data_IF_451586747057
#
_entry.id   IF_451586747057
#
_cell.length_a   1.000
_cell.length_b   1.000
_cell.length_c   1.000
_cell.angle_alpha   90.00
_cell.angle_beta   90.00
_cell.angle_gamma   90.00
#
_symmetry.space_group_name_H-M   'P 1'
#
loop_
_entity.id
_entity.type
_entity.pdbx_description
1 polymer ?
#
# COMPACT_ATOMS: atom_id res chain seq x y z
N UNK A 1 -33.19 11.33 12.94
CA UNK A 1 -33.39 10.08 13.29
C UNK A 1 -34.87 10.31 13.26
N UNK A 2 -36.03 10.01 12.36
CA UNK A 2 -37.14 9.57 12.72
C UNK A 2 -38.28 8.74 11.77
N UNK A 3 -37.36 8.55 10.13
CA UNK A 3 -37.73 7.91 9.39
C UNK A 3 -37.53 6.50 8.66
N UNK A 4 -36.95 6.17 9.67
CA UNK A 4 -36.70 4.84 9.68
C UNK A 4 -37.61 3.12 10.11
N UNK A 5 -38.59 3.63 11.32
CA UNK A 5 -38.85 2.43 12.03
C UNK A 5 -40.21 1.96 11.29
N UNK A 6 -40.53 1.98 10.11
CA UNK A 6 -41.90 0.97 9.48
C UNK A 6 -41.20 -0.33 8.65
N UNK A 7 -40.03 0.03 8.26
CA UNK A 7 -39.30 -0.89 7.09
C UNK A 7 -38.57 -2.20 7.04
N UNK A 8 -38.30 -2.42 8.45
CA UNK A 8 -37.62 -3.49 9.20
C UNK A 8 -37.75 -4.63 9.34
N UNK A 9 -39.46 -4.78 8.98
CA UNK A 9 -39.96 -5.82 9.13
C UNK A 9 -40.11 -6.61 8.09
N UNK A 10 -40.17 -6.11 7.19
CA UNK A 10 -40.56 -7.08 5.92
C UNK A 10 -39.41 -7.29 4.59
N UNK A 11 -38.27 -7.41 4.97
CA UNK A 11 -36.96 -7.25 4.63
C UNK A 11 -36.94 -9.02 3.95
N UNK A 12 -37.37 -10.15 4.17
CA UNK A 12 -36.76 -11.03 4.37
C UNK A 12 -37.81 -12.26 3.53
N UNK A 13 -39.15 -11.95 2.94
CA UNK A 13 -40.33 -12.84 2.68
C UNK A 13 -41.72 -12.03 2.03
N UNK A 14 -41.75 -11.91 0.94
CA UNK A 14 -42.99 -11.50 0.46
C UNK A 14 -43.08 -11.02 -1.05
N UNK A 15 -42.31 -10.34 -1.61
CA UNK A 15 -42.43 -9.16 -2.99
C UNK A 15 -43.14 -9.97 -4.06
N UNK A 16 -42.35 -11.54 -4.32
CA UNK A 16 -42.16 -12.25 -5.82
C UNK A 16 -44.14 -12.68 -5.63
N UNK A 17 -43.97 -13.18 -4.33
CA UNK A 17 -45.24 -14.01 -4.13
C UNK A 17 -46.48 -12.96 -4.15
N UNK A 18 -46.53 -12.24 -3.60
CA UNK A 18 -47.92 -10.93 -3.97
C UNK A 18 -47.99 -11.13 -5.16
N UNK A 19 -46.91 -9.92 -5.91
CA UNK A 19 -46.94 -9.51 -7.28
C UNK A 19 -47.98 -10.89 -7.93
N UNK A 20 -47.78 -11.95 -7.92
CA UNK A 20 -48.05 -12.74 -8.84
C UNK A 20 -49.51 -13.25 -8.34
N UNK A 21 -49.85 -12.98 -6.96
CA UNK A 21 -51.04 -12.68 -6.44
C UNK A 21 -52.08 -12.39 -6.55
N UNK A 22 -51.67 -10.64 -6.79
CA UNK A 22 -52.18 -9.77 -7.32
C UNK A 22 -52.97 -10.00 -8.62
N UNK A 23 -51.53 -10.19 -9.12
CA UNK A 23 -52.40 -10.15 -10.97
C UNK A 23 -53.34 -11.76 -11.27
N UNK A 24 -53.49 -12.89 -10.19
CA UNK A 24 -54.44 -13.63 -10.60
C UNK A 24 -55.66 -13.46 -9.71
N UNK A 25 -55.75 -12.81 -9.04
CA UNK A 25 -56.75 -12.18 -8.21
C UNK A 25 -57.58 -11.05 -9.46
N UNK A 26 -56.72 -10.04 -9.72
CA UNK A 26 -57.65 -9.03 -10.83
C UNK A 26 -57.92 -9.96 -12.62
N UNK A 27 -56.92 -10.92 -12.44
CA UNK A 27 -57.16 -12.22 -13.82
C UNK A 27 -58.55 -12.74 -13.19
N UNK A 28 -59.24 -12.99 -12.15
CA UNK A 28 -60.52 -13.78 -11.83
C UNK A 28 -61.34 -12.84 -11.99
N UNK A 29 -61.59 -11.52 -12.04
CA UNK A 29 -62.66 -10.79 -11.23
C UNK A 29 -62.76 -10.72 -10.08
N UNK A 30 -62.70 -11.33 -9.00
CA UNK A 30 -62.43 -11.66 -7.52
C UNK A 30 -62.26 -10.99 -6.81
N UNK A 31 -62.27 -9.63 -5.89
CA UNK A 31 -61.44 -9.08 -4.67
C UNK A 31 -60.51 -7.74 -5.35
N UNK A 32 -60.79 -7.18 -6.43
CA UNK A 32 -60.30 -5.55 -7.33
C UNK A 32 -59.55 -4.66 -6.29
N UNK A 33 -60.65 -4.79 -4.82
CA UNK A 33 -59.95 -4.26 -3.86
C UNK A 33 -58.44 -4.78 -3.03
N UNK A 34 -58.67 -6.28 -2.63
CA UNK A 34 -57.95 -7.06 -2.39
C UNK A 34 -56.41 -6.90 -3.13
N UNK A 35 -56.48 -7.17 -4.41
CA UNK A 35 -55.35 -6.81 -5.37
C UNK A 35 -54.87 -5.46 -5.56
N UNK A 36 -55.80 -4.32 -5.73
CA UNK A 36 -54.85 -3.29 -5.76
C UNK A 36 -53.97 -2.95 -4.13
N UNK A 37 -54.55 -3.86 -3.43
CA UNK A 37 -54.29 -3.12 -1.94
C UNK A 37 -53.11 -4.27 -1.71
N UNK A 38 -52.38 -5.18 -2.34
CA UNK A 38 -51.63 -5.95 -2.47
C UNK A 38 -50.53 -5.23 -3.50
N UNK A 39 -51.03 -4.66 -4.11
CA UNK A 39 -50.07 -3.91 -5.82
C UNK A 39 -49.58 -2.96 -5.19
N UNK A 40 -50.25 -1.71 -4.01
CA UNK A 40 -49.47 -0.60 -3.17
C UNK A 40 -48.88 -1.36 -2.38
N UNK A 41 -49.28 -2.03 -1.36
CA UNK A 41 -48.33 -2.63 -0.55
C UNK A 41 -46.74 -3.20 -1.21
N UNK A 42 -46.95 -3.95 -2.49
CA UNK A 42 -45.77 -3.50 -3.71
C UNK A 42 -44.75 -3.11 -3.80
N UNK A 43 -45.38 -2.07 -4.00
CA UNK A 43 -44.91 -0.84 -4.76
C UNK A 43 -44.67 -0.02 -3.49
N UNK A 44 -45.05 0.37 -2.51
CA UNK A 44 -44.75 0.72 -1.22
C UNK A 44 -43.15 0.12 -0.29
N UNK A 45 -43.33 -1.21 -0.52
CA UNK A 45 -42.24 -2.31 -0.17
C UNK A 45 -40.90 -2.10 -1.32
N UNK A 46 -41.13 -1.90 -2.58
CA UNK A 46 -39.97 -1.56 -3.43
C UNK A 46 -39.50 0.21 -3.11
N UNK A 47 -40.16 0.52 -2.97
CA UNK A 47 -39.74 2.11 -2.29
C UNK A 47 -38.94 1.89 -1.39
N UNK A 48 -39.29 1.04 -0.13
CA UNK A 48 -38.53 1.07 1.08
C UNK A 48 -37.20 0.44 0.49
N UNK A 49 -37.29 -0.58 -0.23
CA UNK A 49 -36.45 -1.38 -0.15
C UNK A 49 -35.17 -0.50 -0.79
N UNK A 50 -35.56 0.23 -2.09
CA UNK A 50 -34.69 1.13 -2.95
C UNK A 50 -33.61 2.43 -1.72
N UNK A 51 -34.72 2.64 -1.17
CA UNK A 51 -34.36 3.95 0.36
C UNK A 51 -33.42 3.39 1.05
N UNK A 52 -33.56 1.66 1.23
CA UNK A 52 -32.71 0.86 2.26
C UNK A 52 -31.58 0.68 1.75
N UNK A 53 -31.17 0.14 0.11
CA UNK A 53 -30.36 0.27 -0.44
C UNK A 53 -29.57 1.30 -0.59
N UNK A 54 -30.39 2.80 -1.38
CA UNK A 54 -29.37 3.53 -0.61
C UNK A 54 -28.61 4.14 0.76
N UNK A 55 -29.19 3.83 1.55
CA UNK A 55 -28.64 3.79 2.77
C UNK A 55 -27.59 3.19 3.09
N UNK A 56 -28.19 1.63 3.01
CA UNK A 56 -26.87 0.88 3.39
C UNK A 56 -25.58 1.32 2.41
N UNK A 57 -25.62 1.40 0.85
CA UNK A 57 -24.64 2.26 0.26
C UNK A 57 -24.01 3.54 0.95
N UNK A 58 -24.97 4.19 1.38
CA UNK A 58 -23.98 5.41 2.28
C UNK A 58 -22.77 5.37 3.44
N UNK A 59 -24.18 4.25 4.21
CA UNK A 59 -23.34 3.80 5.06
C UNK A 59 -21.91 3.33 5.19
N UNK A 60 -21.90 2.13 4.28
CA UNK A 60 -20.98 1.27 3.56
C UNK A 60 -19.54 2.55 2.91
N UNK A 61 -20.25 3.34 2.62
CA UNK A 61 -19.48 4.32 1.52
C UNK A 61 -18.57 4.91 2.95
N UNK A 62 -19.14 5.32 4.09
CA UNK A 62 -18.95 6.49 4.97
C UNK A 62 -17.86 5.20 5.59
N UNK A 63 -18.00 3.85 6.30
CA UNK A 63 -17.60 2.76 6.75
C UNK A 63 -15.94 2.68 6.02
N UNK A 64 -16.63 2.23 5.30
CA UNK A 64 -14.85 2.07 3.82
C UNK A 64 -13.72 3.29 4.09
N UNK A 65 -14.25 4.85 4.07
CA UNK A 65 -13.39 6.06 4.41
C UNK A 65 -12.73 6.04 5.84
N UNK A 66 -13.82 5.48 6.42
CA UNK A 66 -13.05 5.64 7.47
C UNK A 66 -12.14 4.22 8.23
N UNK A 67 -12.38 3.13 7.54
CA UNK A 67 -11.19 2.32 7.47
C UNK A 67 -10.04 2.03 7.05
N UNK A 68 -10.28 2.92 5.86
CA UNK A 68 -8.44 3.82 5.12
C UNK A 68 -8.06 4.64 6.13
N UNK A 69 -8.59 5.24 6.76
CA UNK A 69 -7.44 5.73 7.63
C UNK A 69 -6.84 5.40 8.83
N UNK A 70 -7.24 3.83 9.12
CA UNK A 70 -6.52 2.88 9.82
C UNK A 70 -5.53 2.36 9.29
N UNK A 71 -4.65 2.71 10.46
CA UNK A 71 -3.64 2.03 10.19
C UNK A 71 -3.08 0.20 10.74
N UNK A 72 -1.92 -0.69 10.18
CA UNK A 72 -1.89 -1.73 10.45
C UNK A 72 -1.67 -2.09 11.66
N UNK A 73 -2.35 -3.30 12.51
CA UNK A 73 -1.91 -3.44 13.82
C UNK A 73 -0.19 -3.86 14.13
N UNK A 74 0.20 -3.17 14.89
CA UNK A 74 1.46 -3.30 15.02
C UNK A 74 2.03 -4.52 16.01
N UNK A 75 3.11 -5.11 15.43
CA UNK A 75 4.09 -6.35 16.24
C UNK A 75 4.31 -5.82 17.77
N UNK A 76 3.92 -7.01 18.16
CA UNK A 76 4.05 -6.92 19.45
C UNK A 76 5.56 -6.53 20.12
N UNK A 77 6.75 -6.67 19.02
CA UNK A 77 8.13 -6.43 19.17
C UNK A 77 8.43 -4.91 18.74
N UNK A 78 7.47 -3.97 18.38
CA UNK A 78 7.88 -3.01 18.27
C UNK A 78 7.90 -1.98 18.98
N UNK A 79 8.65 -0.86 19.35
CA UNK A 79 8.97 0.02 20.41
C UNK A 79 8.22 0.92 20.96
N UNK A 80 6.97 1.13 21.90
CA UNK A 80 6.51 1.83 22.02
C UNK A 80 7.22 3.44 22.02
N UNK A 81 6.88 4.08 21.02
CA UNK A 81 7.74 5.59 21.29
C UNK A 81 6.76 6.58 20.33
N UNK A 82 6.69 7.71 20.75
CA UNK A 82 6.96 9.11 19.46
C UNK A 82 7.69 9.41 19.08
N UNK A 83 8.72 9.17 19.36
CA UNK A 83 9.93 10.05 19.80
C UNK A 83 10.61 8.69 18.49
N UNK A 84 11.55 9.25 17.74
CA UNK A 84 12.25 8.13 16.67
C UNK A 84 13.66 8.26 17.85
N UNK A 85 14.34 9.10 17.63
CA UNK A 85 15.34 8.73 19.02
C UNK A 85 15.11 7.48 19.84
N UNK A 86 14.30 6.94 20.60
CA UNK A 86 13.76 6.08 20.76
C UNK A 86 14.09 4.83 20.18
N UNK A 87 14.32 4.80 18.76
CA UNK A 87 14.23 3.49 18.10
C UNK A 87 15.81 2.67 18.91
N UNK A 88 15.44 1.54 18.50
CA UNK A 88 16.05 0.51 19.14
C UNK A 88 16.92 -0.47 18.08
N UNK A 89 18.27 -0.30 18.49
CA UNK A 89 19.29 -1.16 17.76
C UNK A 89 19.56 -2.53 18.20
N UNK A 90 18.97 -2.98 17.09
CA UNK A 90 18.67 -4.35 16.97
C UNK A 90 19.79 -5.30 16.74
N UNK A 91 20.98 -4.77 15.71
CA UNK A 91 21.85 -5.77 15.27
C UNK A 91 23.08 -4.69 14.78
N UNK A 92 24.11 -4.55 15.59
CA UNK A 92 25.70 -3.77 14.68
C UNK A 92 26.04 -4.16 14.05
N UNK A 93 27.03 -3.63 12.64
CA UNK A 93 27.81 -4.15 11.70
C UNK A 93 28.39 -3.87 11.44
N UNK A 94 29.77 -4.07 11.25
CA UNK A 94 31.54 -3.20 10.90
C UNK A 94 31.40 -2.30 12.35
N UNK A 95 33.16 -1.73 11.96
CA UNK A 95 33.51 -0.69 12.57
C UNK A 95 33.72 0.59 11.88
N UNK A 96 32.86 1.69 12.45
CA UNK A 96 33.06 3.40 12.24
C UNK A 96 34.18 3.61 11.60
N UNK A 97 34.78 3.97 10.36
CA UNK A 97 36.06 4.67 10.85
C UNK A 97 36.06 6.05 11.33
N UNK A 98 36.79 6.02 12.32
CA UNK A 98 37.15 7.62 12.97
C UNK A 98 38.10 7.71 12.99
N UNK A 99 38.48 9.57 12.46
CA UNK A 99 39.89 10.20 12.41
C UNK A 99 40.14 10.25 11.04
N UNK A 100 40.93 11.80 11.05
CA UNK A 100 41.59 11.83 9.34
C UNK A 100 40.30 13.07 8.92
N UNK A 101 41.18 13.75 7.86
CA UNK A 101 39.88 15.02 7.57
C UNK A 101 39.26 14.17 6.43
N UNK A 102 38.23 13.11 7.04
CA UNK A 102 37.26 12.79 6.24
C UNK A 102 36.67 13.70 5.01
N UNK A 103 36.08 13.57 4.34
CA UNK A 103 35.45 14.27 2.81
C UNK A 103 34.22 13.98 3.29
N UNK A 104 33.24 14.93 3.47
CA UNK A 104 31.43 14.29 2.95
C UNK A 104 31.69 14.27 1.85
N UNK A 105 30.19 13.16 1.26
CA UNK A 105 30.15 12.67 0.13
C UNK A 105 29.77 14.14 -1.10
N UNK A 106 29.46 15.06 -0.95
CA UNK A 106 29.44 16.26 -1.61
C UNK A 106 30.50 16.83 -2.07
N UNK A 107 32.08 17.16 -1.16
CA UNK A 107 32.94 17.48 -1.83
C UNK A 107 33.86 16.46 -2.03
N UNK A 108 33.38 15.04 -1.42
CA UNK A 108 34.57 14.03 -2.74
C UNK A 108 33.74 13.87 -4.09
N UNK A 109 32.59 13.92 -4.16
CA UNK A 109 31.62 13.93 -5.67
C UNK A 109 32.53 15.30 -6.66
N UNK A 110 33.06 16.89 -5.62
CA UNK A 110 33.82 17.63 -6.32
C UNK A 110 34.35 17.60 -6.59
N UNK A 111 35.46 17.05 -5.53
CA UNK A 111 36.70 17.04 -6.15
C UNK A 111 36.78 15.44 -7.30
N UNK A 112 36.24 14.62 -7.33
CA UNK A 112 36.79 14.10 -8.17
C UNK A 112 35.82 13.76 -9.37
N UNK A 113 35.23 15.28 -9.97
CA UNK A 113 34.51 15.32 -10.76
C UNK A 113 33.56 14.21 -11.27
N UNK A 114 32.54 13.17 -10.87
CA UNK A 114 31.98 12.60 -11.19
C UNK A 114 30.40 13.17 -10.65
N UNK A 115 30.44 14.08 -10.57
CA UNK A 115 28.99 14.68 -10.27
C UNK A 115 29.03 16.38 -10.46
N UNK A 116 28.29 16.68 -11.38
CA UNK A 116 28.00 18.39 -11.39
C UNK A 116 26.79 18.76 -11.26
N UNK A 117 26.50 19.30 -10.35
CA UNK A 117 25.33 19.96 -9.36
C UNK A 117 24.89 21.07 -9.98
N UNK A 118 25.90 22.12 -10.26
CA UNK A 118 25.17 23.62 -10.45
C UNK A 118 24.43 23.40 -11.78
N UNK A 119 24.94 22.55 -12.89
CA UNK A 119 24.21 22.97 -13.94
C UNK A 119 22.81 21.73 -14.18
N UNK A 120 22.89 20.65 -13.10
CA UNK A 120 21.62 20.38 -12.59
C UNK A 120 20.61 20.59 -11.81
N UNK A 121 21.32 21.50 -11.03
CA UNK A 121 20.10 22.64 -10.14
C UNK A 121 19.46 23.70 -11.16
N UNK A 122 19.85 24.11 -11.98
CA UNK A 122 19.71 24.82 -13.07
C UNK A 122 18.94 24.16 -14.50
N UNK A 123 19.32 23.49 -14.52
CA UNK A 123 18.00 22.18 -15.28
C UNK A 123 16.92 21.85 -14.76
N UNK A 124 17.13 21.02 -13.44
CA UNK A 124 16.15 20.75 -12.82
C UNK A 124 15.53 21.61 -11.41
N UNK A 125 15.96 22.24 -10.97
CA UNK A 125 15.72 23.02 -9.90
C UNK A 125 16.12 22.28 -8.71
N UNK A 126 16.31 22.67 -7.49
CA UNK A 126 16.92 22.35 -6.18
C UNK A 126 17.34 20.89 -6.11
N UNK A 127 18.13 20.14 -5.50
CA UNK A 127 18.42 19.21 -5.53
C UNK A 127 18.95 18.48 -6.97
N UNK A 128 18.71 19.14 -8.14
CA UNK A 128 19.11 18.40 -9.17
C UNK A 128 20.36 18.48 -9.64
N UNK A 129 21.25 17.31 -10.53
CA UNK A 129 22.37 16.75 -10.24
C UNK A 129 22.37 15.73 -11.56
N UNK A 130 23.52 15.95 -12.35
CA UNK A 130 24.12 15.18 -12.92
C UNK A 130 25.46 14.22 -12.75
N UNK A 131 24.68 12.69 -12.83
CA UNK A 131 26.35 11.89 -12.79
C UNK A 131 26.86 11.82 -13.70
N UNK A 132 28.27 11.93 -13.64
CA UNK A 132 29.30 11.99 -14.95
C UNK A 132 30.79 10.78 -14.69
N UNK A 133 30.71 10.43 -15.80
CA UNK A 133 31.84 9.33 -16.47
C UNK A 133 31.53 7.78 -14.88
N UNK A 134 32.79 8.11 -13.73
CA UNK A 134 32.66 7.02 -13.39
C UNK A 134 31.50 7.29 -11.98
N UNK A 135 30.76 8.18 -12.13
CA UNK A 135 29.76 8.40 -10.88
C UNK A 135 28.10 8.07 -12.06
N UNK A 136 27.77 8.04 -13.07
CA UNK A 136 27.28 6.98 -13.78
C UNK A 136 27.33 6.03 -14.04
N UNK A 137 28.73 5.42 -14.47
CA UNK A 137 29.07 3.56 -13.84
C UNK A 137 28.73 3.26 -12.99
N UNK A 138 29.17 3.99 -11.89
CA UNK A 138 28.99 3.24 -10.56
C UNK A 138 27.17 2.88 -9.93
N UNK A 139 26.99 3.99 -10.39
CA UNK A 139 25.61 3.72 -10.03
C UNK A 139 24.82 2.46 -10.58
N UNK A 140 25.10 2.54 -12.04
CA UNK A 140 24.71 1.11 -12.70
C UNK A 140 25.40 -0.09 -12.15
N UNK A 141 26.78 0.28 -11.99
CA UNK A 141 27.31 -1.41 -11.17
C UNK A 141 26.50 -1.73 -9.74
N UNK A 142 26.00 -0.57 -8.98
CA UNK A 142 25.78 -1.19 -7.76
C UNK A 142 24.16 -1.67 -7.92
N UNK A 143 23.50 -1.66 -9.03
CA UNK A 143 22.05 -1.25 -9.24
C UNK A 143 22.30 -3.12 -9.82
N UNK A 144 23.18 -2.94 -10.77
CA UNK A 144 23.33 -4.66 -11.01
C UNK A 144 24.12 -5.50 -10.23
N UNK A 145 25.12 -5.21 -9.62
CA UNK A 145 25.61 -5.88 -7.97
C UNK A 145 24.19 -6.13 -7.28
N UNK A 146 23.14 -5.19 -6.93
CA UNK A 146 22.19 -5.68 -6.18
C UNK A 146 21.42 -6.80 -6.88
N UNK A 147 21.23 -6.56 -8.23
CA UNK A 147 19.88 -7.65 -9.04
C UNK A 147 20.92 -8.66 -8.89
N UNK A 148 21.78 -8.43 -9.16
CA UNK A 148 22.63 -10.54 -9.16
C UNK A 148 23.11 -11.21 -7.85
N UNK A 149 22.84 -10.33 -6.55
CA UNK A 149 22.58 -10.77 -5.55
C UNK A 149 21.34 -11.08 -5.13
N UNK A 150 20.81 -10.56 -5.05
CA UNK A 150 19.18 -11.69 -4.76
C UNK A 150 18.89 -12.28 -5.77
N UNK A 151 19.11 -12.17 -7.24
CA UNK A 151 19.07 -13.38 -8.06
C UNK A 151 19.44 -14.61 -7.70
N UNK A 152 20.52 -14.49 -7.11
CA UNK A 152 21.26 -15.69 -6.43
C UNK A 152 20.41 -16.20 -5.27
N UNK A 153 19.55 -15.65 -4.40
CA UNK A 153 19.35 -15.94 -3.61
C UNK A 153 17.27 -16.05 -3.63
N UNK A 154 17.30 -16.22 -4.91
CA UNK A 154 15.84 -17.13 -5.74
C UNK A 154 15.17 -15.61 -5.62
N UNK A 155 15.24 -14.95 -6.11
CA UNK A 155 14.37 -13.22 -6.35
C UNK A 155 14.65 -13.47 -7.73
N UNK A 156 13.22 -13.05 -8.51
CA UNK A 156 13.04 -13.47 -9.95
C UNK A 156 13.41 -11.51 -10.02
N UNK A 157 14.15 -11.10 -10.67
CA UNK A 157 14.05 -9.43 -11.50
C UNK A 157 13.28 -9.03 -11.96
N UNK A 158 13.03 -7.77 -12.08
CA UNK A 158 11.64 -7.33 -12.38
C UNK A 158 11.90 -6.00 -12.87
N UNK A 159 11.72 -5.10 -13.93
CA UNK A 159 11.56 -3.51 -14.18
C UNK A 159 10.29 -3.07 -14.09
N UNK A 160 9.62 -2.27 -13.22
CA UNK A 160 8.22 -2.28 -12.48
C UNK A 160 8.02 -0.64 -13.46
N UNK A 161 6.65 -0.74 -14.13
CA UNK A 161 6.16 0.75 -14.46
C UNK A 161 6.48 1.59 -13.76
N UNK A 162 6.84 3.00 -14.33
CA UNK A 162 7.11 4.31 -13.54
C UNK A 162 6.20 5.15 -13.56
N UNK A 163 5.15 4.87 -13.93
CA UNK A 163 3.78 5.31 -13.79
C UNK A 163 2.50 4.59 -13.23
N UNK A 164 1.83 5.00 -12.86
CA UNK A 164 0.16 3.96 -12.37
C UNK A 164 -0.40 5.20 -12.48
N UNK A 165 -2.03 4.30 -12.79
CA UNK A 165 -3.36 5.44 -12.32
C UNK A 165 -3.21 5.73 -10.96
N UNK A 166 -4.31 6.91 -10.80
CA UNK A 166 -4.93 7.06 -9.85
C UNK A 166 -5.36 5.77 -8.69
N UNK A 167 -6.46 4.77 -9.32
CA UNK A 167 -6.67 3.68 -8.79
C UNK A 167 -5.71 2.69 -8.07
N UNK A 168 -4.60 2.22 -8.95
CA UNK A 168 -3.98 1.12 -9.08
C UNK A 168 -2.96 2.10 -7.71
N UNK A 169 -2.84 3.27 -7.66
CA UNK A 169 -1.60 3.77 -6.63
C UNK A 169 -2.51 4.20 -5.21
N UNK A 170 -3.99 3.89 -5.28
CA UNK A 170 -4.98 4.28 -4.64
C UNK A 170 -4.47 3.29 -3.75
N UNK A 171 -4.33 1.95 -4.43
CA UNK A 171 -4.10 0.72 -3.29
C UNK A 171 -2.81 0.74 -2.62
N UNK A 172 -2.03 1.16 -2.72
CA UNK A 172 -1.00 1.14 -1.61
C UNK A 172 0.28 2.38 -1.85
N UNK A 173 -1.06 3.22 -1.41
CA UNK A 173 -0.23 4.77 -1.49
C UNK A 173 -1.09 4.95 0.05
N UNK A 174 -0.83 5.91 0.61
CA UNK A 174 -1.83 6.75 1.69
C UNK A 174 -2.04 7.83 1.31
N UNK A 175 -3.34 8.42 1.56
CA UNK A 175 -4.21 9.87 1.13
C UNK A 175 -2.99 10.79 1.20
N UNK A 176 -2.60 11.09 2.38
CA UNK A 176 -1.45 12.23 2.73
C UNK A 176 -0.21 12.35 1.91
N UNK A 177 0.44 10.74 1.11
CA UNK A 177 1.56 10.83 0.54
C UNK A 177 0.76 11.28 -1.25
N UNK A 178 -0.46 11.25 -1.65
CA UNK A 178 -0.41 12.25 -2.79
C UNK A 178 -0.30 13.50 -3.23
N UNK A 179 -0.55 14.12 -2.15
CA UNK A 179 -0.21 15.63 -2.34
C UNK A 179 1.65 16.05 -2.09
N UNK A 180 1.80 15.31 -0.60
CA UNK A 180 3.12 15.77 -0.23
C UNK A 180 4.36 14.88 -0.90
N UNK A 181 4.22 14.09 -1.42
CA UNK A 181 5.09 12.79 -1.58
C UNK A 181 5.16 12.81 -2.91
N UNK A 182 4.59 12.59 -3.96
CA UNK A 182 3.81 12.11 -5.18
C UNK A 182 3.71 13.24 -6.16
N UNK A 183 4.71 12.78 -7.39
CA UNK A 183 4.22 13.66 -8.74
C UNK A 183 3.58 13.04 -9.44
N UNK A 184 2.39 14.17 -9.81
CA UNK A 184 1.29 13.52 -10.68
C UNK A 184 1.42 14.26 -12.43
N UNK A 185 1.27 13.29 -13.36
CA UNK A 185 1.21 13.78 -14.50
C UNK A 185 -0.51 14.62 -14.94
N UNK A 186 -0.48 15.67 -15.01
CA UNK A 186 -1.49 16.86 -15.06
C UNK A 186 -1.92 16.08 -16.31
N UNK A 187 -3.34 16.51 -16.64
CA UNK A 187 -4.30 16.14 -17.26
C UNK A 187 -4.81 14.71 -17.40
N UNK A 188 -3.80 13.86 -16.84
CA UNK A 188 -4.40 12.06 -16.81
C UNK A 188 -4.46 11.63 -15.48
N UNK A 189 -4.34 12.22 -14.59
CA UNK A 189 -4.98 11.38 -13.31
C UNK A 189 -4.21 10.41 -13.11
N UNK A 190 -2.72 10.39 -13.42
CA UNK A 190 -1.66 9.51 -13.40
C UNK A 190 -0.59 10.13 -12.74
N UNK A 191 0.44 9.03 -11.47
CA UNK A 191 1.83 9.68 -10.87
C UNK A 191 2.52 9.01 -11.00
N UNK A 192 3.85 9.43 -11.10
CA UNK A 192 4.70 9.04 -11.48
C UNK A 192 5.16 7.38 -9.43
N UNK A 193 6.10 7.13 -9.40
CA UNK A 193 6.39 5.97 -8.53
C UNK A 193 7.21 7.15 -7.67
N UNK A 194 7.59 6.49 -6.51
CA UNK A 194 7.99 6.83 -5.29
C UNK A 194 8.95 5.96 -4.95
N UNK A 195 8.97 4.85 -5.33
CA UNK A 195 9.27 3.24 -5.44
C UNK A 195 8.79 2.13 -5.82
N UNK A 196 9.83 1.29 -6.49
CA UNK A 196 9.00 0.07 -7.04
C UNK A 196 8.02 -1.06 -6.21
N UNK A 197 8.17 -0.69 -5.10
CA UNK A 197 7.34 -1.68 -4.50
C UNK A 197 5.66 -1.11 -4.38
N UNK A 198 5.22 0.29 -5.00
CA UNK A 198 3.84 0.73 -5.15
C UNK A 198 3.66 -0.72 -6.63
N UNK A 199 4.06 -0.48 -7.94
CA UNK A 199 3.72 -0.96 -8.95
C UNK A 199 3.92 -2.77 -8.64
N UNK A 200 4.33 -3.38 -7.60
CA UNK A 200 4.47 -4.57 -7.26
C UNK A 200 3.53 -4.82 -6.39
N UNK A 201 2.97 -3.64 -5.59
CA UNK A 201 1.96 -4.15 -5.00
C UNK A 201 0.46 -4.65 -5.37
N UNK A 202 0.90 -4.25 -6.51
CA UNK A 202 -0.41 -4.59 -7.09
C UNK A 202 -0.43 -5.44 -8.57
N UNK A 203 0.32 -5.87 -8.69
CA UNK A 203 0.89 -6.76 -9.65
C UNK A 203 0.12 -8.10 -9.50
N UNK A 204 -0.33 -8.80 -8.43
CA UNK A 204 -0.98 -9.53 -8.43
C UNK A 204 -2.28 -9.75 -7.79
N UNK A 205 -3.04 -8.07 -7.73
CA UNK A 205 -4.18 -7.76 -7.65
C UNK A 205 -5.31 -9.18 -8.52
N UNK A 206 -5.73 -9.59 -7.23
CA UNK A 206 -7.47 -10.43 -7.93
C UNK A 206 -6.79 -12.11 -7.67
N UNK A 207 -5.53 -12.27 -8.15
CA UNK A 207 -4.91 -13.61 -8.28
C UNK A 207 -4.90 -14.17 -6.58
N UNK A 208 -4.87 -15.54 -6.83
CA UNK A 208 -4.98 -16.68 -5.78
C UNK A 208 -4.10 -17.40 -6.17
N UNK A 209 -3.02 -17.83 -4.94
CA UNK A 209 -1.87 -18.43 -4.98
C UNK A 209 -2.15 -19.87 -3.93
N UNK A 210 -1.55 -21.01 -4.99
CA UNK A 210 -1.67 -21.77 -4.34
C UNK A 210 -0.55 -22.17 -3.18
N UNK A 211 -0.84 -22.85 -1.79
CA UNK A 211 0.45 -22.76 -0.80
C UNK A 211 2.43 -23.02 -1.32
N UNK A 212 2.41 -24.18 -2.51
CA UNK A 212 3.47 -24.50 -2.92
C UNK A 212 4.33 -23.11 -3.84
N UNK A 213 3.05 -22.13 -4.35
CA UNK A 213 4.15 -21.07 -5.31
C UNK A 213 4.19 -20.02 -4.07
N UNK A 214 4.55 -20.33 -2.76
CA UNK A 214 4.95 -19.24 -2.04
C UNK A 214 6.47 -19.74 -1.05
N UNK A 215 7.10 -18.89 -1.07
CA UNK A 215 6.99 -17.65 -0.72
C UNK A 215 7.33 -16.93 -2.47
N UNK A 216 6.82 -16.49 -3.03
CA UNK A 216 7.07 -15.50 -4.06
C UNK A 216 8.18 -14.01 -4.32
N UNK A 217 9.52 -13.92 -5.06
CA UNK A 217 10.08 -13.32 -4.50
C UNK A 217 10.85 -12.42 -5.36
N UNK A 218 10.68 -10.76 -5.60
CA UNK A 218 10.93 -10.05 -6.55
C UNK A 218 12.22 -9.31 -6.47
N UNK A 219 13.25 -9.21 -7.62
CA UNK A 219 13.89 -8.00 -7.24
C UNK A 219 13.66 -6.70 -7.97
N UNK A 220 12.65 -5.91 -7.70
CA UNK A 220 12.25 -4.38 -8.45
C UNK A 220 13.52 -3.64 -8.86
N UNK A 221 13.82 -2.81 -10.34
CA UNK A 221 14.53 -1.94 -9.97
C UNK A 221 13.80 -1.04 -10.75
N UNK A 222 13.86 0.12 -10.08
CA UNK A 222 13.06 1.40 -11.02
C UNK A 222 14.08 2.84 -10.96
N UNK A 223 13.92 3.77 -11.02
CA UNK A 223 14.30 5.13 -11.06
C UNK A 223 12.92 5.64 -9.84
N UNK A 224 13.04 6.38 -8.47
CA UNK A 224 11.97 6.71 -8.19
C UNK A 224 11.84 8.06 -8.17
N UNK A 225 10.82 8.50 -8.30
CA UNK A 225 10.43 10.15 -7.67
C UNK A 225 9.87 10.42 -6.35
N UNK A 226 10.41 11.85 -5.93
CA UNK A 226 9.63 12.26 -4.51
C UNK A 226 9.67 13.59 -4.47
N UNK A 227 8.64 14.48 -4.16
CA UNK A 227 9.10 15.85 -3.45
C UNK A 227 9.79 16.00 -2.73
N UNK A 228 9.84 15.26 -1.37
CA UNK A 228 10.59 15.73 -0.41
C UNK A 228 11.72 15.32 -0.11
N UNK A 229 11.95 13.62 -0.12
CA UNK A 229 13.05 13.12 0.22
C UNK A 229 14.20 12.95 -0.68
N UNK A 230 15.49 13.61 -0.49
CA UNK A 230 16.84 13.75 -1.06
C UNK A 230 16.23 14.48 -2.12
N UNK A 231 17.25 13.89 -3.44
CA UNK A 231 16.97 14.59 -4.92
C UNK A 231 15.58 14.02 -5.16
N UNK A 232 14.98 15.12 -6.51
CA UNK A 232 14.02 14.90 -7.13
C UNK A 232 13.55 13.43 -7.63
N UNK A 233 15.18 12.46 -7.69
CA UNK A 233 15.19 11.13 -8.81
C UNK A 233 15.87 10.63 -7.74
N UNK A 234 15.87 9.52 -7.69
CA UNK A 234 16.97 8.25 -7.40
C UNK A 234 17.03 6.68 -8.13
N UNK A 235 17.43 5.95 -8.09
CA UNK A 235 17.44 4.87 -8.56
C UNK A 235 17.12 4.28 -7.22
N UNK A 236 16.84 2.96 -7.32
CA UNK A 236 16.35 2.11 -5.80
C UNK A 236 16.71 0.47 -6.77
N UNK A 237 16.76 -0.46 -5.95
CA UNK A 237 16.71 -1.82 -6.25
C UNK A 237 15.89 -2.59 -5.14
N UNK A 238 14.75 -2.80 -5.14
CA UNK A 238 13.77 -3.22 -4.41
C UNK A 238 13.94 -4.93 -3.53
N UNK A 239 13.41 -5.20 -2.91
CA UNK A 239 13.17 -6.62 -2.29
C UNK A 239 11.44 -6.21 -1.62
N UNK A 240 10.74 -7.75 -2.82
CA UNK A 240 9.45 -7.48 -2.81
C UNK A 240 8.91 -9.13 -2.43
N UNK A 241 8.73 -9.36 -1.15
CA UNK A 241 7.98 -10.64 -1.22
C UNK A 241 6.74 -10.74 -0.96
N UNK A 242 5.86 -11.45 -1.40
CA UNK A 242 4.58 -12.33 -1.14
C UNK A 242 4.89 -13.71 -0.37
N UNK A 243 4.44 -13.89 0.66
CA UNK A 243 4.50 -15.26 1.78
C UNK A 243 3.50 -15.40 2.05
N UNK A 244 3.12 -17.09 2.53
CA UNK A 244 2.02 -17.34 3.26
C UNK A 244 1.82 -16.11 4.38
N UNK A 245 0.50 -16.24 4.84
CA UNK A 245 0.00 -15.38 5.82
C UNK A 245 -0.40 -16.34 7.15
N UNK A 246 -0.02 -17.70 7.30
CA UNK A 246 -0.57 -18.31 8.07
C UNK A 246 1.37 -18.80 8.77
N UNK A 247 0.97 -19.23 10.29
CA UNK A 247 2.32 -19.43 11.19
C UNK A 247 3.61 -18.16 11.35
N UNK A 248 4.63 -18.11 10.60
CA UNK A 248 5.50 -17.44 11.03
C UNK A 248 6.25 -17.09 9.76
N UNK A 249 5.42 -17.39 8.64
CA UNK A 249 6.25 -17.28 7.30
C UNK A 249 6.75 -16.28 6.94
N UNK A 250 6.11 -14.82 7.04
CA UNK A 250 5.99 -13.58 6.48
C UNK A 250 6.89 -13.18 7.24
N UNK A 251 6.83 -13.41 8.97
CA UNK A 251 7.81 -13.01 10.07
C UNK A 251 9.49 -13.38 9.72
N UNK A 252 9.18 -14.33 9.51
CA UNK A 252 10.91 -15.28 9.24
C UNK A 252 11.35 -14.49 7.58
N UNK A 253 10.54 -14.35 6.58
CA UNK A 253 10.82 -13.35 5.18
C UNK A 253 11.22 -11.81 5.46
N UNK A 254 10.52 -11.37 6.52
CA UNK A 254 10.90 -10.29 7.02
C UNK A 254 12.37 -10.06 7.57
N UNK A 255 12.81 -11.31 8.59
CA UNK A 255 14.35 -10.94 9.27
C UNK A 255 15.39 -11.56 7.82
N UNK A 256 14.66 -12.64 7.51
CA UNK A 256 15.77 -13.05 6.08
C UNK A 256 15.49 -11.89 5.01
N UNK A 257 15.30 -10.64 4.56
CA UNK A 257 15.09 -9.61 4.09
C UNK A 257 16.43 -8.76 4.26
N UNK A 258 16.36 -8.78 5.79
CA UNK A 258 17.50 -7.50 6.53
C UNK A 258 19.13 -8.30 6.16
N UNK A 259 20.29 -7.08 6.12
CA UNK A 259 21.52 -7.78 6.01
C UNK A 259 21.94 -6.07 6.61
N UNK A 260 23.24 -6.05 7.38
CA UNK A 260 23.79 -5.30 7.97
C UNK A 260 23.16 -4.58 9.53
N UNK A 261 23.58 -3.16 9.83
CA UNK A 261 23.68 -2.59 10.94
C UNK A 261 21.78 -2.13 11.23
N UNK A 262 21.50 -2.61 12.05
CA UNK A 262 19.80 -2.69 12.13
C UNK A 262 19.09 -1.87 13.42
N UNK A 263 18.43 -1.23 12.94
CA UNK A 263 17.41 -0.05 14.18
C UNK A 263 16.24 -0.57 13.62
N UNK A 264 15.56 -1.20 14.93
CA UNK A 264 13.92 -1.04 14.78
C UNK A 264 13.10 0.17 14.79
N UNK A 265 12.18 0.45 14.35
CA UNK A 265 11.51 1.83 14.33
C UNK A 265 10.71 1.95 15.57
N UNK A 266 10.22 2.71 16.04
CA UNK A 266 9.35 3.00 17.06
C UNK A 266 7.59 3.14 16.64
N UNK A 267 6.61 2.58 17.31
CA UNK A 267 5.39 2.90 16.73
C UNK A 267 4.86 4.33 15.90
N UNK A 268 5.12 5.23 16.44
CA UNK A 268 4.84 6.74 16.46
C UNK A 268 5.78 7.18 15.15
N UNK A 269 6.44 6.52 14.52
CA UNK A 269 7.14 6.71 13.21
C UNK A 269 7.07 5.80 12.40
N UNK A 270 6.11 4.60 12.49
CA UNK A 270 5.80 4.18 11.41
C UNK A 270 4.42 4.15 10.35
N UNK A 271 4.13 4.11 9.49
CA UNK A 271 3.08 4.69 8.06
C UNK A 271 2.64 3.43 8.71
N UNK A 272 1.19 4.00 8.24
CA UNK A 272 0.05 3.27 8.25
C UNK A 272 -0.46 1.79 7.89
N UNK A 273 1.21 1.98 6.81
CA UNK A 273 0.98 -0.03 6.52
C UNK A 273 1.50 -0.72 6.91
N UNK A 274 2.27 -0.35 7.58
CA UNK A 274 3.66 -1.58 8.43
C UNK A 274 2.78 -2.13 9.48
N UNK A 275 3.23 -2.94 10.08
CA UNK A 275 2.84 -3.64 11.10
C UNK A 275 4.36 -3.57 12.17
N UNK A 276 5.82 -3.76 11.06
CA UNK A 276 7.06 -3.53 11.98
C UNK A 276 8.05 -3.22 10.63
N UNK A 277 9.00 -2.06 11.08
CA UNK A 277 9.89 -1.48 10.55
C UNK A 277 11.53 -1.66 10.72
N UNK A 278 12.14 -2.16 10.34
CA UNK A 278 13.57 -1.83 10.21
C UNK A 278 14.01 -0.64 9.08
N UNK A 279 14.91 -0.16 9.82
CA UNK A 279 15.69 1.02 8.91
C UNK A 279 17.44 0.40 9.20
N UNK A 280 17.78 0.67 8.29
CA UNK A 280 19.41 -0.21 8.31
C UNK A 280 19.95 1.24 8.37
N UNK A 281 20.91 1.68 9.19
CA UNK A 281 21.72 2.34 9.18
C UNK A 281 23.41 2.11 8.62
N UNK A 282 23.41 2.33 7.54
CA UNK A 282 24.90 2.69 7.22
C UNK A 282 25.39 3.85 7.77
N UNK A 283 26.66 3.66 7.76
CA UNK A 283 27.24 5.02 8.40
C UNK A 283 27.41 6.08 7.25
N UNK A 284 26.66 5.72 6.31
CA UNK A 284 26.10 7.09 5.54
C UNK A 284 25.13 6.72 4.05
N UNK A 285 24.20 5.67 4.56
CA UNK A 285 23.11 4.49 3.19
C UNK A 285 22.13 4.40 4.50
N UNK A 286 20.78 5.30 4.31
CA UNK A 286 19.52 4.25 4.91
C UNK A 286 18.62 3.41 4.07
N UNK A 287 18.16 1.94 4.09
CA UNK A 287 17.22 1.42 3.38
C UNK A 287 16.42 1.33 4.46
N UNK A 288 14.75 1.38 3.99
CA UNK A 288 13.82 1.28 5.08
C UNK A 288 13.09 -0.32 4.46
N UNK A 289 12.95 -1.26 5.58
CA UNK A 289 11.88 -2.32 4.66
C UNK A 289 10.70 -2.56 5.73
N UNK A 290 9.53 -2.52 4.90
CA UNK A 290 8.25 -2.86 5.23
C UNK A 290 7.54 -3.83 5.26
N UNK A 291 6.78 -4.13 6.35
CA UNK A 291 5.77 -5.73 6.35
C UNK A 291 4.61 -4.87 6.28
N UNK A 292 3.52 -5.51 4.78
CA UNK A 292 2.06 -5.07 4.85
C UNK A 292 1.47 -6.28 4.96
N UNK A 293 0.75 -6.26 6.10
CA UNK A 293 -0.29 -7.20 6.72
C UNK A 293 -1.52 -7.34 5.89
N UNK A 294 -2.15 -8.05 5.40
CA UNK A 294 -3.71 -8.50 5.04
C UNK A 294 -4.25 -9.42 5.87
N UNK A 295 -3.84 -9.42 6.69
CA UNK A 295 -4.84 -10.73 7.92
C UNK A 295 -4.81 -10.74 9.01
N UNK A 296 -4.46 -9.63 9.71
CA UNK A 296 -4.59 -9.60 11.53
C UNK A 296 -5.96 -8.80 11.64
N UNK A 297 -6.36 -7.60 11.18
CA UNK A 297 -7.35 -7.01 11.35
C UNK A 297 -8.82 -6.74 10.79
N UNK A 298 -8.91 -8.28 10.14
CA UNK A 298 -10.28 -8.59 9.81
C UNK A 298 -11.06 -9.86 9.98
N UNK A 299 -10.36 -10.91 10.61
CA UNK A 299 -11.17 -11.82 10.92
C UNK A 299 -11.18 -11.84 12.11
N UNK A 300 -11.22 -10.99 13.37
CA UNK A 300 -10.95 -10.70 14.46
C UNK A 300 -12.49 -9.69 14.97
N UNK A 301 -12.96 -9.20 13.60
CA UNK A 301 -14.25 -8.61 13.91
C UNK A 301 -15.67 -9.20 13.60
N UNK A 302 -15.53 -10.21 13.05
CA UNK A 302 -16.58 -11.09 12.81
C UNK A 302 -16.42 -13.03 12.59
N UNK A 303 -17.15 -13.28 13.48
CA UNK A 303 -17.37 -14.82 13.42
C UNK A 303 -17.78 -15.22 12.16
N UNK A 304 -17.26 -15.81 11.66
CA UNK A 304 -17.67 -17.20 10.50
C UNK A 304 -18.89 -17.12 9.62
N UNK A 305 -18.48 -17.76 8.18
CA UNK A 305 -18.85 -17.51 7.02
C UNK A 305 -19.15 -16.66 6.24
N UNK A 306 -18.38 -16.26 5.12
CA UNK A 306 -18.98 -16.83 3.88
C UNK A 306 -17.51 -17.21 2.82
N UNK A 307 -17.21 -18.14 2.28
CA UNK A 307 -16.32 -18.09 1.26
C UNK A 307 -15.78 -17.62 0.13
#
# INVERSE_FOLDING_TARGET
MKHGANCGSTWTRTGRSSTSLARRLESSGQAEEEAQKLMDGTNESKKCQAAMEAEEREAKAKLEAKLMTIGNILHESVPVSDDEANNVLVRGFGERRVGGKLMNHVDLCIATDIVEFKKGVAASGGRGFYLLEEGALLNEALQRFCIAFLRKRGYKAIRTPHIMTKEAMGKCAQLSQYDEELYKVEGEGKFFIATAEQPLAVLHQGEQFHPDQLPIRYVGFSTCFRKEAGSHEFEKVEQFCITSPDGNDSWEMHEEMIAGHVVSVVSGALNNSAAKKYDLQGTSVMLKLYRLSSKEARNDLWPEKAW
#
